data_IF_869835770075
#
_entry.id   IF_869835770075
#
_cell.length_a   1.000
_cell.length_b   1.000
_cell.length_c   1.000
_cell.angle_alpha   90.00
_cell.angle_beta   90.00
_cell.angle_gamma   90.00
#
_symmetry.space_group_name_H-M   'P 1'
#
loop_
_entity.id
_entity.type
_entity.pdbx_description
1 polymer ?
#
# COMPACT_ATOMS: atom_id res chain seq x y z
N UNK A 1 6.04 5.36 -28.23
CA UNK A 1 6.85 6.31 -29.20
C UNK A 1 6.73 7.38 -29.89
N UNK A 2 5.42 7.10 -30.55
CA UNK A 2 4.43 7.84 -31.74
C UNK A 2 4.56 9.41 -30.52
N UNK A 3 3.63 9.14 -30.22
CA UNK A 3 3.09 9.85 -29.04
C UNK A 3 4.42 10.79 -28.32
N UNK A 4 5.17 10.00 -27.71
CA UNK A 4 6.18 10.63 -27.71
C UNK A 4 6.83 11.82 -28.35
N UNK A 5 7.47 11.15 -29.67
CA UNK A 5 7.67 12.30 -30.75
C UNK A 5 6.71 13.28 -31.28
N UNK A 6 5.39 12.49 -30.94
CA UNK A 6 4.32 14.38 -31.93
C UNK A 6 4.74 15.06 -30.26
N UNK A 7 4.65 14.88 -29.09
CA UNK A 7 4.43 15.88 -27.98
C UNK A 7 6.00 16.58 -28.16
N UNK A 8 7.15 15.87 -28.26
CA UNK A 8 8.12 16.43 -27.56
C UNK A 8 8.33 17.82 -29.03
N UNK A 9 7.89 17.47 -29.98
CA UNK A 9 7.89 18.14 -31.03
C UNK A 9 7.33 20.03 -30.72
N UNK A 10 6.59 19.79 -29.89
CA UNK A 10 5.77 21.50 -29.25
C UNK A 10 5.23 21.08 -27.88
N UNK A 11 5.90 20.98 -26.66
CA UNK A 11 5.82 20.04 -25.33
C UNK A 11 4.71 21.67 -25.10
N UNK A 12 3.97 21.47 -24.31
CA UNK A 12 3.06 22.51 -23.92
C UNK A 12 3.54 23.12 -22.30
N UNK A 13 3.61 24.37 -22.02
CA UNK A 13 4.01 25.23 -20.47
C UNK A 13 3.83 23.89 -19.46
N UNK A 14 2.82 23.31 -19.39
CA UNK A 14 2.26 22.36 -17.56
C UNK A 14 3.88 21.18 -18.08
N UNK A 15 4.61 20.84 -19.05
CA UNK A 15 5.79 19.88 -19.60
C UNK A 15 6.58 20.31 -18.41
N UNK A 16 7.27 21.86 -18.77
CA UNK A 16 8.48 22.48 -18.45
C UNK A 16 7.91 22.77 -16.72
N UNK A 17 6.75 22.61 -16.30
CA UNK A 17 6.39 23.10 -14.71
C UNK A 17 6.65 22.00 -14.22
N UNK A 18 5.66 20.74 -14.39
CA UNK A 18 6.20 19.73 -14.23
C UNK A 18 7.46 18.58 -13.92
N UNK A 19 8.42 19.14 -15.12
CA UNK A 19 9.97 18.58 -15.23
C UNK A 19 10.79 19.31 -14.05
N UNK A 20 10.10 21.09 -13.74
CA UNK A 20 10.84 21.73 -12.47
C UNK A 20 10.51 21.52 -11.29
N UNK A 21 9.07 21.07 -11.41
CA UNK A 21 8.64 21.26 -9.88
C UNK A 21 9.06 19.47 -9.46
N UNK A 22 8.71 19.10 -10.26
CA UNK A 22 8.62 17.25 -9.89
C UNK A 22 9.96 16.83 -9.92
N UNK A 23 11.56 17.49 -10.14
CA UNK A 23 12.39 17.49 -10.21
C UNK A 23 13.68 16.49 -9.42
N UNK A 24 13.22 16.62 -7.82
CA UNK A 24 13.20 16.00 -6.78
C UNK A 24 12.80 14.58 -6.91
N UNK A 25 12.40 13.73 -7.48
CA UNK A 25 12.06 12.17 -7.79
C UNK A 25 12.25 12.03 -9.21
N UNK A 26 11.52 12.67 -10.22
CA UNK A 26 10.84 12.53 -11.70
C UNK A 26 12.58 12.21 -12.33
N UNK A 27 13.60 12.81 -12.20
CA UNK A 27 15.05 12.80 -12.24
C UNK A 27 15.42 11.40 -12.08
N UNK A 28 15.97 11.15 -11.34
CA UNK A 28 16.45 10.34 -10.14
C UNK A 28 15.65 9.03 -10.75
N UNK A 29 13.90 8.79 -11.07
CA UNK A 29 13.37 7.76 -11.75
C UNK A 29 13.35 7.60 -13.17
N UNK A 30 13.29 8.71 -13.97
CA UNK A 30 13.66 8.48 -15.19
C UNK A 30 15.06 7.93 -15.32
N UNK A 31 16.36 8.47 -14.96
CA UNK A 31 17.53 8.15 -15.12
C UNK A 31 17.59 6.61 -14.51
N UNK A 32 16.83 6.31 -13.41
CA UNK A 32 16.92 4.52 -13.23
C UNK A 32 16.07 3.66 -14.29
N UNK A 33 15.21 4.04 -14.77
CA UNK A 33 14.22 3.76 -15.52
C UNK A 33 15.35 3.36 -17.35
N UNK A 34 16.22 4.40 -17.31
CA UNK A 34 17.18 4.11 -18.59
C UNK A 34 17.88 3.65 -18.20
N UNK A 35 18.74 3.21 -16.98
CA UNK A 35 19.90 2.41 -16.73
C UNK A 35 19.13 1.39 -16.69
N UNK A 36 17.99 0.74 -15.98
CA UNK A 36 17.15 -0.26 -16.31
C UNK A 36 17.31 -0.98 -17.53
N UNK A 37 16.36 -0.04 -18.25
CA UNK A 37 16.25 -0.44 -19.59
C UNK A 37 17.47 -1.32 -20.41
N UNK A 38 18.95 -0.39 -20.41
CA UNK A 38 20.40 -0.59 -20.74
C UNK A 38 20.88 -1.77 -20.33
N UNK A 39 20.33 -2.16 -19.09
CA UNK A 39 21.30 -3.18 -18.54
C UNK A 39 19.83 -4.52 -18.50
N UNK A 40 18.89 -4.70 -19.73
CA UNK A 40 18.23 -5.77 -20.16
C UNK A 40 16.96 -6.04 -18.49
N UNK A 41 16.47 -4.70 -17.63
CA UNK A 41 15.83 -5.15 -17.15
C UNK A 41 16.30 -5.55 -15.95
N UNK A 42 17.77 -5.68 -15.37
CA UNK A 42 18.16 -6.83 -14.47
C UNK A 42 17.82 -6.00 -13.46
N UNK A 43 17.70 -6.67 -12.03
CA UNK A 43 17.91 -5.45 -10.93
C UNK A 43 19.22 -4.29 -10.91
N UNK A 44 18.88 -3.92 -9.88
CA UNK A 44 20.16 -3.18 -9.87
C UNK A 44 21.50 -3.83 -9.31
N UNK A 45 21.38 -4.63 -8.06
CA UNK A 45 22.72 -4.84 -7.57
C UNK A 45 23.33 -5.80 -8.72
N UNK A 46 22.92 -6.12 -10.15
CA UNK A 46 23.32 -6.80 -11.18
C UNK A 46 23.99 -5.60 -12.24
N UNK A 47 23.97 -4.91 -11.81
CA UNK A 47 24.13 -3.42 -12.98
C UNK A 47 25.70 -3.43 -12.41
N UNK A 48 26.88 -2.89 -13.40
CA UNK A 48 27.88 -2.33 -13.47
C UNK A 48 27.92 -1.64 -12.49
N UNK A 49 29.33 -1.84 -11.09
CA UNK A 49 29.80 -1.05 -10.62
C UNK A 49 29.73 0.52 -10.56
N UNK A 50 30.48 0.99 -11.14
CA UNK A 50 30.16 2.45 -10.99
C UNK A 50 28.69 2.80 -11.27
N UNK A 51 28.02 2.90 -12.00
CA UNK A 51 26.28 3.13 -12.41
C UNK A 51 25.64 2.36 -11.14
N UNK A 52 26.03 1.16 -10.77
CA UNK A 52 24.96 0.82 -9.48
C UNK A 52 25.61 1.81 -8.26
N UNK A 53 26.44 2.40 -8.06
CA UNK A 53 27.25 3.37 -7.10
C UNK A 53 27.03 4.86 -7.29
N UNK A 54 26.16 5.19 -8.15
CA UNK A 54 26.32 6.39 -8.73
C UNK A 54 27.21 7.09 -8.86
N UNK A 55 28.56 6.65 -9.37
CA UNK A 55 30.04 7.00 -9.69
C UNK A 55 29.61 8.34 -10.85
N UNK A 56 30.15 9.32 -10.12
CA UNK A 56 30.03 11.01 -11.08
C UNK A 56 30.29 10.71 -12.43
N UNK A 57 30.85 9.93 -12.99
CA UNK A 57 31.31 9.80 -14.43
C UNK A 57 30.30 8.86 -15.41
N UNK A 58 30.13 7.90 -14.69
CA UNK A 58 29.05 7.10 -14.76
C UNK A 58 27.47 7.73 -15.05
N UNK A 59 27.13 8.40 -13.95
CA UNK A 59 25.60 9.65 -13.76
C UNK A 59 25.76 10.44 -15.15
N UNK A 60 27.41 10.89 -15.38
CA UNK A 60 27.12 12.04 -16.41
C UNK A 60 26.65 11.48 -17.86
N UNK A 61 27.94 9.93 -18.21
CA UNK A 61 27.39 9.39 -19.24
C UNK A 61 26.04 8.98 -19.61
N UNK A 62 25.28 8.78 -18.53
CA UNK A 62 23.79 8.27 -18.00
C UNK A 62 22.63 9.14 -18.39
N UNK A 63 23.31 10.72 -17.90
CA UNK A 63 22.51 11.64 -18.30
C UNK A 63 22.75 12.06 -19.46
N UNK A 64 24.03 12.28 -20.23
CA UNK A 64 24.24 13.30 -20.97
C UNK A 64 23.85 12.16 -22.50
N UNK A 65 24.28 11.25 -22.82
CA UNK A 65 24.20 10.44 -23.87
C UNK A 65 22.45 10.09 -23.91
N UNK A 66 21.68 10.17 -23.12
CA UNK A 66 20.52 9.12 -22.93
C UNK A 66 19.36 10.60 -23.07
N UNK A 67 19.12 11.50 -23.29
CA UNK A 67 18.33 12.57 -23.28
C UNK A 67 17.04 12.52 -23.63
N UNK A 68 16.76 11.78 -24.47
CA UNK A 68 15.99 11.00 -25.20
C UNK A 68 14.84 10.25 -24.07
N UNK A 69 15.56 9.36 -24.22
CA UNK A 69 14.98 8.29 -23.03
C UNK A 69 14.99 8.78 -21.74
N UNK A 70 15.39 9.12 -21.10
CA UNK A 70 15.10 9.94 -19.62
C UNK A 70 13.92 10.85 -19.86
N UNK A 71 13.54 11.99 -20.96
CA UNK A 71 12.90 12.93 -21.45
C UNK A 71 11.55 11.81 -21.75
N UNK A 72 11.70 10.72 -22.41
CA UNK A 72 10.57 9.77 -22.77
C UNK A 72 10.13 9.13 -21.23
N UNK A 73 10.67 8.79 -20.40
CA UNK A 73 9.86 8.44 -18.95
C UNK A 73 9.48 9.52 -17.79
N UNK A 74 10.23 10.83 -18.39
CA UNK A 74 9.58 11.48 -17.38
C UNK A 74 8.12 12.01 -18.56
N UNK A 75 8.10 12.48 -19.41
CA UNK A 75 6.77 12.25 -20.45
C UNK A 75 5.54 11.62 -19.83
N UNK A 76 6.20 10.02 -19.77
CA UNK A 76 5.27 8.94 -19.41
C UNK A 76 4.35 9.24 -17.82
N UNK A 77 5.18 9.76 -17.29
CA UNK A 77 5.04 10.47 -15.67
C UNK A 77 3.98 11.12 -15.75
N UNK A 78 4.74 12.42 -16.98
CA UNK A 78 3.96 13.55 -16.48
C UNK A 78 2.37 13.64 -17.24
N UNK A 79 2.25 12.34 -18.59
CA UNK A 79 0.72 11.98 -18.96
C UNK A 79 0.26 10.92 -17.78
N UNK A 80 0.80 9.98 -17.05
CA UNK A 80 -0.27 9.57 -15.79
C UNK A 80 -0.56 11.03 -15.07
N UNK A 81 0.11 11.43 -14.78
CA UNK A 81 0.00 12.51 -14.08
C UNK A 81 -1.24 13.83 -14.45
N UNK A 82 -1.04 13.88 -15.62
CA UNK A 82 -2.08 15.29 -16.26
C UNK A 82 -3.78 14.17 -16.05
N UNK A 83 -3.57 12.54 -16.77
CA UNK A 83 -4.92 11.97 -16.73
C UNK A 83 -5.35 11.71 -15.38
N UNK A 84 -4.53 11.43 -14.21
CA UNK A 84 -4.96 10.95 -13.36
C UNK A 84 -5.14 12.38 -12.27
N UNK A 85 -4.96 13.42 -12.48
CA UNK A 85 -5.47 14.99 -11.63
C UNK A 85 -6.71 15.70 -12.60
N UNK A 86 -7.18 15.07 -14.01
CA UNK A 86 -8.28 15.23 -14.59
C UNK A 86 -9.46 14.21 -14.25
N UNK A 87 -9.47 12.57 -14.12
CA UNK A 87 -9.89 11.92 -13.00
C UNK A 87 -10.37 12.03 -11.80
N UNK A 88 -9.14 12.40 -11.06
CA UNK A 88 -9.59 13.12 -9.70
C UNK A 88 -10.75 13.41 -9.42
N UNK A 89 -10.57 15.27 -10.54
CA UNK A 89 -11.30 16.19 -10.40
C UNK A 89 -12.88 15.75 -10.44
N UNK A 90 -12.84 15.42 -12.00
CA UNK A 90 -13.96 14.21 -11.88
C UNK A 90 -14.35 13.50 -10.99
N UNK A 91 -14.06 12.99 -10.59
CA UNK A 91 -14.58 12.13 -9.20
C UNK A 91 -15.16 12.78 -8.06
N UNK A 92 -14.11 13.91 -7.93
CA UNK A 92 -14.49 14.58 -6.69
C UNK A 92 -15.46 15.39 -6.91
N UNK A 93 -15.86 15.92 -8.23
CA UNK A 93 -16.97 17.01 -8.83
C UNK A 93 -18.41 16.34 -8.52
N UNK A 94 -18.03 14.78 -8.44
CA UNK A 94 -19.44 13.71 -8.44
C UNK A 94 -19.09 13.80 -6.61
N UNK A 95 -19.13 14.65 -5.75
CA UNK A 95 -18.91 14.12 -4.32
C UNK A 95 -18.12 12.82 -3.55
N UNK A 96 -17.24 12.40 -4.38
CA UNK A 96 -17.00 11.13 -4.49
C UNK A 96 -14.97 11.04 -4.37
N UNK A 97 -15.09 10.77 -2.96
CA UNK A 97 -13.56 10.55 -2.49
C UNK A 97 -12.37 9.30 -3.16
N UNK A 98 -11.36 9.53 -3.38
CA UNK A 98 -10.21 8.17 -3.34
C UNK A 98 -9.46 8.13 -2.10
N UNK A 99 -9.14 6.83 -1.77
CA UNK A 99 -8.85 6.62 -0.60
C UNK A 99 -7.35 5.50 -1.60
N UNK A 100 -6.09 6.42 -1.31
CA UNK A 100 -4.82 5.59 -1.72
C UNK A 100 -4.24 4.70 -0.74
N UNK A 101 -3.31 3.58 -1.04
CA UNK A 101 -2.50 2.74 -0.49
C UNK A 101 -1.12 3.06 -0.70
N UNK A 102 -0.11 3.18 0.85
CA UNK A 102 0.89 3.87 0.73
C UNK A 102 1.49 2.62 1.59
N UNK A 103 2.21 1.65 0.95
CA UNK A 103 3.06 0.59 1.29
C UNK A 103 4.24 1.13 2.14
N UNK A 104 4.32 0.46 3.66
CA UNK A 104 5.30 1.15 4.37
C UNK A 104 6.67 0.98 3.59
N UNK A 105 7.17 -0.22 3.06
CA UNK A 105 8.39 -0.38 2.53
C UNK A 105 8.65 -0.21 1.13
N UNK A 106 9.63 0.01 0.41
CA UNK A 106 9.58 0.01 -0.83
C UNK A 106 10.63 -1.21 -1.54
N UNK A 107 10.41 -1.42 -2.56
CA UNK A 107 11.51 -2.54 -3.42
C UNK A 107 12.78 -2.38 -3.57
N UNK A 108 13.33 -3.11 -2.99
CA UNK A 108 15.11 -3.18 -3.07
C UNK A 108 15.60 -2.88 -4.57
N UNK A 109 14.52 -3.51 -5.37
CA UNK A 109 14.83 -3.00 -6.81
C UNK A 109 14.29 -1.56 -7.31
N UNK A 110 14.50 -0.76 -6.71
CA UNK A 110 13.91 0.52 -6.60
C UNK A 110 14.67 1.93 -7.26
N UNK A 111 13.74 3.01 -7.74
CA UNK A 111 14.93 4.57 -7.93
C UNK A 111 15.10 4.95 -6.63
N UNK A 112 14.17 4.76 -5.66
CA UNK A 112 14.25 4.86 -4.10
C UNK A 112 15.37 4.50 -3.89
N UNK A 113 15.87 3.17 -3.45
CA UNK A 113 17.26 2.49 -3.08
C UNK A 113 18.43 3.24 -3.80
N UNK A 114 18.38 2.91 -4.88
CA UNK A 114 19.77 3.49 -5.67
C UNK A 114 19.57 4.82 -5.58
N UNK A 115 19.10 5.78 -5.59
CA UNK A 115 18.93 7.14 -5.52
C UNK A 115 19.39 8.00 -4.40
N UNK A 116 19.01 7.09 -3.13
CA UNK A 116 18.96 7.47 -1.92
C UNK A 116 19.22 6.46 -0.97
N UNK A 117 20.42 5.52 -1.31
CA UNK A 117 20.85 4.41 -0.27
C UNK A 117 20.95 4.85 0.90
N UNK A 118 21.15 6.36 1.63
CA UNK A 118 21.56 6.46 2.83
C UNK A 118 20.17 6.58 3.71
N UNK A 119 18.87 6.25 2.96
CA UNK A 119 17.80 6.22 4.17
C UNK A 119 17.13 5.16 4.13
N UNK A 120 18.15 3.64 3.90
CA UNK A 120 17.97 2.36 3.98
C UNK A 120 19.49 1.89 4.68
N UNK A 121 19.11 0.68 5.64
CA UNK A 121 20.01 -0.21 6.20
C UNK A 121 20.89 -0.96 5.07
N UNK A 122 22.00 -0.67 3.99
CA UNK A 122 22.82 -0.71 3.44
C UNK A 122 23.81 -1.20 3.98
N UNK A 123 24.94 -2.12 3.71
CA UNK A 123 26.29 -2.11 4.09
C UNK A 123 27.09 -0.96 3.05
N UNK A 124 28.15 -1.22 3.51
CA UNK A 124 29.30 0.16 2.33
C UNK A 124 29.15 -0.52 0.57
N UNK A 125 28.47 -1.24 0.35
CA UNK A 125 28.76 -2.01 -1.34
C UNK A 125 27.24 -1.89 -1.53
N UNK A 126 26.13 -1.23 -0.75
CA UNK A 126 24.89 -0.61 -0.71
C UNK A 126 23.57 -2.37 -1.57
N UNK A 127 24.27 -3.48 -0.02
CA UNK A 127 23.72 -4.72 -0.05
C UNK A 127 22.81 -4.57 1.33
N UNK A 128 21.86 -5.66 1.33
CA UNK A 128 20.97 -5.45 2.26
C UNK A 128 21.67 -6.21 3.22
N UNK A 129 22.07 -6.19 4.72
CA UNK A 129 22.08 -7.12 5.53
C UNK A 129 21.00 -7.82 6.55
N UNK A 130 20.14 -7.13 6.63
CA UNK A 130 18.43 -7.24 7.10
C UNK A 130 17.61 -6.79 5.89
N UNK A 131 16.42 -7.59 6.07
CA UNK A 131 15.20 -7.37 5.58
C UNK A 131 14.22 -7.12 6.22
N UNK A 132 12.99 -6.51 5.74
CA UNK A 132 11.32 -6.35 6.30
C UNK A 132 10.99 -8.14 6.10
N UNK A 133 9.87 -8.18 6.95
CA UNK A 133 9.04 -9.65 7.27
C UNK A 133 7.79 -9.37 8.38
N UNK A 134 7.68 -10.72 8.60
CA UNK A 134 6.46 -10.73 9.83
C UNK A 134 7.26 -12.41 10.53
N UNK A 135 7.04 -11.81 11.56
CA UNK A 135 7.41 -13.42 12.21
C UNK A 135 6.13 -14.26 12.18
N UNK A 136 7.01 -15.71 12.49
CA UNK A 136 5.40 -16.56 12.09
C UNK A 136 4.02 -16.25 13.47
N UNK A 137 3.26 -16.71 12.74
CA UNK A 137 2.06 -16.82 13.55
C UNK A 137 0.91 -17.53 12.84
N UNK A 138 -0.27 -17.23 13.41
CA UNK A 138 -1.13 -18.14 13.30
C UNK A 138 -1.69 -18.79 12.06
N UNK A 139 -1.18 -17.58 10.91
CA UNK A 139 -1.67 -17.74 9.39
C UNK A 139 -0.32 -17.94 8.59
N UNK A 140 0.76 -17.95 8.86
CA UNK A 140 1.76 -18.34 8.70
C UNK A 140 3.17 -19.03 9.67
N UNK A 141 3.55 -19.91 9.66
CA UNK A 141 3.99 -21.23 10.25
C UNK A 141 5.46 -20.60 10.11
N UNK A 142 5.91 -20.37 8.82
CA UNK A 142 7.43 -19.54 8.40
C UNK A 142 7.21 -18.08 8.67
N UNK A 143 6.18 -17.40 8.87
CA UNK A 143 6.15 -16.29 8.65
C UNK A 143 6.35 -15.57 7.23
N UNK A 144 6.61 -13.76 7.38
CA UNK A 144 6.18 -13.54 5.95
C UNK A 144 7.87 -12.53 6.35
N UNK A 145 8.15 -13.71 4.54
CA UNK A 145 9.53 -12.91 3.85
C UNK A 145 9.45 -11.89 3.10
N UNK A 146 9.14 -10.66 3.55
CA UNK A 146 9.36 -9.71 2.30
C UNK A 146 10.09 -9.76 1.40
N UNK A 147 11.33 -9.37 2.29
CA UNK A 147 13.13 -8.91 0.81
C UNK A 147 12.93 -7.30 1.29
N UNK A 148 11.78 -6.69 1.45
CA UNK A 148 12.46 -5.36 1.50
C UNK A 148 13.43 -4.57 2.55
N UNK A 149 14.58 -3.49 1.56
CA UNK A 149 15.26 -2.61 2.71
C UNK A 149 14.34 -2.22 3.86
N UNK A 150 15.00 -2.11 5.04
CA UNK A 150 14.52 -1.23 6.17
C UNK A 150 15.57 0.00 6.18
N UNK A 151 13.99 0.45 6.90
CA UNK A 151 14.90 2.16 6.91
C UNK A 151 15.78 1.95 7.82
N UNK A 152 17.26 3.18 7.88
CA UNK A 152 17.77 3.57 8.57
C UNK A 152 17.14 4.86 9.05
N UNK A 153 16.84 4.63 10.26
CA UNK A 153 15.76 5.73 11.19
C UNK A 153 16.36 6.62 11.61
N UNK A 154 17.88 6.39 11.58
CA UNK A 154 18.25 7.22 12.40
C UNK A 154 18.84 8.33 11.60
N UNK A 155 19.18 8.23 10.62
CA UNK A 155 19.13 9.38 9.25
C UNK A 155 18.37 9.91 8.73
N UNK A 156 16.79 9.14 8.91
CA UNK A 156 15.69 9.96 8.95
C UNK A 156 15.74 10.95 9.33
N UNK A 157 15.64 10.40 11.07
CA UNK A 157 15.47 11.39 12.32
C UNK A 157 16.34 12.61 12.20
N UNK A 158 17.50 12.42 11.65
CA UNK A 158 18.65 13.61 11.48
C UNK A 158 18.47 14.53 10.17
N UNK A 159 17.61 13.83 9.80
CA UNK A 159 16.77 15.17 8.17
C UNK A 159 15.87 15.56 8.11
N UNK A 160 15.09 15.01 9.68
CA UNK A 160 13.59 15.71 10.08
C UNK A 160 12.67 14.97 9.38
N UNK A 161 13.08 13.45 8.73
CA UNK A 161 11.63 12.74 8.20
C UNK A 161 11.63 13.10 7.08
N UNK A 162 12.55 14.07 6.27
CA UNK A 162 12.18 15.10 4.88
C UNK A 162 11.69 14.05 3.73
N UNK A 163 12.28 12.72 3.55
CA UNK A 163 11.57 11.80 2.54
C UNK A 163 10.46 11.47 2.70
N UNK A 164 9.94 10.82 4.73
CA UNK A 164 8.95 10.24 4.72
C UNK A 164 7.64 11.56 4.51
N UNK A 165 7.50 13.08 4.85
CA UNK A 165 6.94 13.88 4.76
C UNK A 165 7.07 14.38 2.99
N UNK A 166 8.03 14.35 1.75
CA UNK A 166 7.54 14.23 0.83
C UNK A 166 7.06 13.27 0.27
N UNK A 167 6.86 11.92 0.80
CA UNK A 167 6.10 10.83 0.44
C UNK A 167 4.64 10.92 0.76
N UNK A 168 4.49 11.24 1.86
CA UNK A 168 3.36 11.41 2.40
C UNK A 168 2.32 12.44 1.52
N UNK A 169 3.08 13.35 1.34
CA UNK A 169 2.51 14.84 0.42
C UNK A 169 2.03 14.64 -0.85
N UNK A 170 3.45 13.51 -1.48
CA UNK A 170 2.95 13.19 -2.71
C UNK A 170 1.80 12.37 -2.91
N UNK A 171 1.55 10.85 -1.78
CA UNK A 171 0.41 10.25 -2.13
C UNK A 171 -0.74 11.51 -1.72
N UNK A 172 -0.72 12.42 -0.79
CA UNK A 172 -1.89 13.37 -0.53
C UNK A 172 -2.39 13.95 -1.52
N UNK A 173 -1.76 14.25 -2.71
CA UNK A 173 -1.45 15.07 -3.87
C UNK A 173 -2.04 13.95 -4.89
N UNK A 174 -2.21 12.59 -4.78
CA UNK A 174 -2.91 11.75 -5.67
C UNK A 174 -4.25 11.50 -5.15
N UNK A 175 -4.72 11.30 -3.87
CA UNK A 175 -5.39 10.93 -3.39
C UNK A 175 -6.32 11.79 -2.15
N UNK A 176 -7.20 11.32 -1.85
CA UNK A 176 -8.34 12.33 -0.85
C UNK A 176 -7.66 11.75 0.41
N UNK A 177 -7.85 10.61 0.81
CA UNK A 177 -7.41 9.67 1.69
C UNK A 177 -5.93 8.71 1.54
N UNK A 178 -5.27 8.16 2.78
CA UNK A 178 -4.22 7.99 2.53
C UNK A 178 -4.00 6.33 3.48
N UNK A 179 -4.40 5.44 3.28
CA UNK A 179 -3.96 3.89 3.84
C UNK A 179 -2.53 4.17 4.05
N UNK A 180 -2.37 3.44 5.56
CA UNK A 180 -0.40 3.13 5.45
C UNK A 180 -0.69 1.59 5.90
N UNK A 181 0.05 1.13 5.04
CA UNK A 181 -0.26 -0.08 5.14
C UNK A 181 0.76 -0.78 5.98
N UNK A 182 1.21 -1.46 6.81
CA UNK A 182 1.75 -2.60 7.45
C UNK A 182 1.96 -1.25 8.60
N UNK A 183 0.96 -0.45 9.39
CA UNK A 183 1.43 0.71 10.49
C UNK A 183 1.95 0.58 11.48
N UNK A 184 1.82 -0.94 11.87
CA UNK A 184 2.67 -1.45 12.97
C UNK A 184 4.07 -1.47 13.14
N UNK A 185 4.49 -1.34 11.70
CA UNK A 185 6.19 -1.20 11.57
C UNK A 185 7.00 0.03 11.92
N UNK A 186 5.69 0.94 12.20
CA UNK A 186 6.25 2.46 12.56
C UNK A 186 6.36 2.60 14.50
N UNK A 187 5.84 2.06 14.71
CA UNK A 187 6.16 1.25 16.50
C UNK A 187 7.12 0.40 16.54
N UNK A 188 7.39 -0.74 15.84
CA UNK A 188 8.30 -2.30 15.65
C UNK A 188 7.59 -3.39 14.39
N UNK A 189 9.52 -3.37 14.01
CA UNK A 189 9.14 -4.10 12.49
C UNK A 189 10.03 -5.48 12.86
N UNK A 190 9.68 -6.14 12.00
CA UNK A 190 10.41 -7.56 12.14
C UNK A 190 11.23 -7.54 10.96
N UNK A 191 12.76 -7.74 11.60
CA UNK A 191 13.97 -7.78 10.70
C UNK A 191 14.67 -9.14 10.66
N UNK A 192 14.68 -9.56 9.60
CA UNK A 192 15.52 -10.77 9.14
C UNK A 192 16.60 -10.62 8.21
N UNK A 193 17.39 -11.33 8.70
CA UNK A 193 19.06 -11.75 8.10
C UNK A 193 18.55 -11.73 6.42
N UNK A 194 19.43 -10.89 5.84
CA UNK A 194 19.19 -11.13 4.55
C UNK A 194 19.67 -12.22 3.90
N UNK A 195 19.20 -13.28 3.04
CA UNK A 195 19.22 -14.30 2.38
C UNK A 195 18.75 -15.52 3.16
N UNK A 196 18.02 -15.03 4.29
CA UNK A 196 16.98 -16.22 5.19
C UNK A 196 15.93 -17.10 4.45
N UNK A 197 15.78 -18.38 4.60
CA UNK A 197 15.04 -18.69 3.92
C UNK A 197 13.62 -18.55 4.16
N UNK A 198 13.00 -17.92 5.67
CA UNK A 198 12.17 -18.33 6.14
C UNK A 198 12.04 -16.81 7.30
N UNK A 199 11.17 -16.16 7.87
CA UNK A 199 11.29 -14.97 8.56
C UNK A 199 11.37 -15.70 9.94
N UNK A 200 11.80 -17.19 10.45
CA UNK A 200 11.34 -17.30 11.85
C UNK A 200 12.75 -16.79 12.41
N UNK A 201 14.08 -16.28 12.18
CA UNK A 201 15.35 -15.99 12.41
C UNK A 201 15.79 -14.09 12.47
N UNK A 202 14.37 -13.75 12.30
CA UNK A 202 14.20 -12.35 12.68
C UNK A 202 14.32 -11.63 14.33
N UNK A 203 14.21 -10.58 14.53
CA UNK A 203 13.92 -9.45 15.56
C UNK A 203 14.08 -8.68 15.42
N UNK A 204 12.97 -8.31 16.35
CA UNK A 204 12.25 -7.22 16.57
C UNK A 204 13.16 -5.85 16.84
N UNK A 205 12.61 -4.93 15.90
CA UNK A 205 13.61 -3.52 15.94
C UNK A 205 12.89 -2.20 16.23
N UNK A 206 12.80 -1.26 17.42
CA UNK A 206 12.20 -0.45 17.14
C UNK A 206 11.74 0.47 16.08
N UNK A 207 10.48 1.33 15.52
CA UNK A 207 10.49 1.97 14.22
C UNK A 207 10.42 3.17 14.90
N UNK A 208 10.17 4.35 14.30
CA UNK A 208 10.27 5.61 14.53
C UNK A 208 9.29 6.66 15.80
N UNK A 209 7.90 6.12 15.87
CA UNK A 209 7.02 5.87 16.33
C UNK A 209 6.27 7.42 16.23
N UNK A 210 6.00 8.36 17.42
CA UNK A 210 5.39 9.40 17.27
C UNK A 210 6.55 10.40 16.36
N UNK A 211 8.10 10.15 16.67
CA UNK A 211 9.17 11.09 15.99
C UNK A 211 8.73 11.36 14.58
N UNK A 212 8.50 10.34 14.22
CA UNK A 212 8.14 10.58 12.69
C UNK A 212 6.30 11.33 12.39
N UNK A 213 5.58 11.01 12.83
CA UNK A 213 4.25 11.85 13.36
C UNK A 213 3.97 12.84 13.49
N UNK A 214 5.36 13.57 14.29
CA UNK A 214 5.20 14.86 15.00
C UNK A 214 6.06 15.74 13.90
N UNK A 215 7.11 15.23 13.14
CA UNK A 215 7.34 15.88 12.17
C UNK A 215 6.57 16.21 11.13
N UNK A 216 6.48 15.03 10.66
CA UNK A 216 5.09 15.55 9.30
C UNK A 216 4.12 15.99 9.61
N UNK A 217 3.50 16.51 10.67
CA UNK A 217 2.26 17.04 11.45
C UNK A 217 2.52 18.20 11.28
N UNK A 218 3.80 18.62 12.16
CA UNK A 218 4.57 19.93 11.98
C UNK A 218 4.75 20.89 10.86
N UNK A 219 4.73 19.94 9.89
CA UNK A 219 4.59 20.68 8.18
C UNK A 219 3.34 20.84 7.20
N UNK A 220 2.11 19.83 7.78
CA UNK A 220 1.80 19.38 7.03
C UNK A 220 0.51 19.82 7.37
N UNK A 221 0.02 19.78 8.84
CA UNK A 221 -1.03 19.87 9.52
C UNK A 221 -1.70 18.02 9.96
N UNK A 222 -2.85 18.60 10.04
CA UNK A 222 -3.96 17.38 9.97
C UNK A 222 -3.73 16.40 8.61
N UNK A 223 -4.10 15.23 8.57
CA UNK A 223 -3.28 14.48 7.75
C UNK A 223 -5.01 13.51 7.77
N UNK A 224 -5.46 13.05 6.38
CA UNK A 224 -6.70 12.39 5.96
C UNK A 224 -5.92 10.70 5.90
N UNK A 225 -5.35 10.13 7.37
CA UNK A 225 -4.89 9.03 7.15
C UNK A 225 -5.50 7.73 7.97
N UNK A 226 -5.73 6.72 7.24
CA UNK A 226 -5.56 5.20 8.03
C UNK A 226 -4.60 4.53 8.24
N UNK A 227 -4.55 3.80 9.03
CA UNK A 227 -4.01 2.71 9.81
C UNK A 227 -4.45 1.24 9.55
N UNK A 228 -3.08 0.53 8.76
CA UNK A 228 -3.50 -0.92 8.62
C UNK A 228 -2.91 -1.39 10.16
N UNK A 229 -3.74 -1.61 10.69
CA UNK A 229 -3.73 -2.28 12.51
C UNK A 229 -3.84 -3.13 12.31
N UNK A 230 -3.88 -4.38 11.14
CA UNK A 230 -4.47 -5.30 11.33
C UNK A 230 -3.27 -6.59 12.25
N UNK A 231 -3.25 -7.63 11.73
CA UNK A 231 -3.14 -8.70 12.90
C UNK A 231 -2.33 -8.50 14.67
N UNK A 232 -1.22 -9.73 14.81
CA UNK A 232 -1.15 -9.07 16.29
C UNK A 232 -0.30 -7.81 16.79
N UNK A 233 -1.30 -7.27 17.69
CA UNK A 233 -1.09 -5.81 18.24
C UNK A 233 -0.55 -5.87 19.20
N UNK A 234 0.60 -5.30 19.58
CA UNK A 234 1.32 -4.63 21.25
C UNK A 234 0.53 -3.67 21.42
N UNK A 235 0.74 -3.25 22.91
CA UNK A 235 0.50 -2.17 23.68
C UNK A 235 1.28 -0.93 22.69
N UNK A 236 2.64 -0.84 22.42
CA UNK A 236 3.18 0.27 21.77
C UNK A 236 2.31 0.63 20.23
N UNK A 237 2.02 -0.38 19.54
CA UNK A 237 1.09 -0.67 18.42
C UNK A 237 -0.03 0.77 18.86
N UNK A 238 -0.80 0.14 19.65
CA UNK A 238 -1.99 0.59 20.19
C UNK A 238 -2.19 2.17 20.99
N UNK A 239 -0.25 1.93 21.44
CA UNK A 239 -0.92 3.49 22.19
C UNK A 239 0.30 4.27 20.72
N UNK A 240 0.23 4.21 19.93
CA UNK A 240 0.81 4.65 18.57
C UNK A 240 -0.04 5.09 17.76
N UNK A 241 -1.19 4.20 17.83
CA UNK A 241 -2.27 3.96 17.17
C UNK A 241 -3.67 5.78 17.60
N UNK A 242 -3.30 5.49 19.10
CA UNK A 242 -4.01 6.48 20.03
C UNK A 242 -3.59 7.81 20.17
N UNK A 243 -2.03 7.68 19.76
CA UNK A 243 -1.70 9.29 19.79
C UNK A 243 -1.97 9.81 18.44
N UNK A 244 -1.74 9.20 17.33
CA UNK A 244 -1.63 9.41 16.04
C UNK A 244 -3.37 9.90 15.76
N UNK A 245 -4.07 9.46 16.54
CA UNK A 245 -5.77 9.66 16.35
C UNK A 245 -6.10 8.69 14.96
N UNK A 246 -5.47 8.06 13.80
CA UNK A 246 -5.52 7.86 13.09
C UNK A 246 -6.60 6.43 13.07
N UNK A 247 -7.77 6.44 12.40
CA UNK A 247 -8.88 5.16 12.17
C UNK A 247 -7.69 4.04 12.42
N UNK A 248 -8.24 2.91 12.86
CA UNK A 248 -7.50 1.76 12.27
C UNK A 248 -8.64 0.92 11.50
N UNK A 249 -8.40 -0.18 11.17
CA UNK A 249 -9.02 -0.92 10.47
C UNK A 249 -9.93 -2.29 11.35
N UNK A 250 -11.40 -2.50 11.08
CA UNK A 250 -11.62 -4.01 11.63
C UNK A 250 -12.12 -4.47 10.40
N UNK A 251 -12.11 -5.17 9.81
CA UNK A 251 -12.50 -6.88 9.24
C UNK A 251 -13.27 -7.98 9.25
N UNK A 252 -14.21 -8.34 9.16
CA UNK A 252 -15.48 -8.91 9.33
C UNK A 252 -14.88 -10.09 9.03
N UNK A 253 -14.02 -10.66 7.73
CA UNK A 253 -13.54 -12.23 8.03
C UNK A 253 -12.79 -12.27 9.12
N UNK A 254 -12.37 -11.85 10.08
CA UNK A 254 -11.31 -12.10 11.10
C UNK A 254 -12.21 -12.10 12.37
N UNK A 255 -13.46 -11.65 12.32
CA UNK A 255 -14.00 -11.82 13.69
C UNK A 255 -14.71 -12.77 14.67
N UNK A 256 -14.80 -14.16 13.22
CA UNK A 256 -15.83 -15.09 13.97
C UNK A 256 -15.07 -16.54 14.26
N UNK A 257 -13.55 -16.31 14.22
CA UNK A 257 -12.44 -17.46 14.49
C UNK A 257 -11.92 -17.50 16.53
N UNK A 258 -12.78 -16.59 17.22
CA UNK A 258 -12.33 -16.68 18.58
C UNK A 258 -13.75 -16.26 19.65
N UNK A 259 -13.53 -15.46 20.50
CA UNK A 259 -14.45 -15.39 21.53
C UNK A 259 -15.27 -13.90 21.06
N UNK A 260 -15.90 -13.85 22.24
CA UNK A 260 -17.14 -12.27 22.13
C UNK A 260 -16.13 -11.05 22.15
N UNK A 261 -14.97 -11.46 22.75
CA UNK A 261 -14.08 -10.05 23.15
C UNK A 261 -13.15 -9.70 22.01
N UNK A 262 -13.69 -10.45 20.11
CA UNK A 262 -12.89 -10.48 19.52
C UNK A 262 -12.78 -9.12 18.64
N UNK A 263 -11.81 -8.23 18.54
CA UNK A 263 -12.13 -6.58 18.58
C UNK A 263 -12.56 -6.30 16.71
N UNK A 264 -12.59 -7.64 16.02
CA UNK A 264 -13.58 -7.31 14.88
C UNK A 264 -14.85 -7.66 14.60
N UNK A 265 -15.32 -7.76 15.87
CA UNK A 265 -16.85 -7.92 15.81
C UNK A 265 -17.89 -6.34 16.09
N UNK A 266 -18.60 -6.55 15.59
CA UNK A 266 -19.57 -4.93 15.13
C UNK A 266 -19.59 -5.09 16.53
N UNK A 267 -20.04 -5.30 17.58
CA UNK A 267 -20.44 -4.65 18.92
C UNK A 267 -19.08 -4.23 19.64
N UNK A 268 -17.75 -4.71 19.27
CA UNK A 268 -16.37 -3.98 19.51
C UNK A 268 -16.08 -3.35 18.77
N UNK A 269 -16.62 -2.54 17.52
CA UNK A 269 -16.18 -1.45 16.98
C UNK A 269 -16.05 0.12 17.60
N UNK A 270 -14.55 0.54 17.84
CA UNK A 270 -14.82 2.01 17.87
C UNK A 270 -15.55 2.92 16.52
N UNK A 271 -15.81 3.91 17.10
CA UNK A 271 -16.38 4.86 15.81
C UNK A 271 -15.00 5.26 14.97
N UNK A 272 -14.05 5.49 15.84
CA UNK A 272 -13.11 5.93 14.64
C UNK A 272 -11.82 4.96 14.11
N UNK A 273 -12.69 4.12 13.16
CA UNK A 273 -12.02 3.02 12.35
C UNK A 273 -13.07 3.16 10.69
N UNK A 274 -12.69 2.24 10.12
CA UNK A 274 -13.20 1.92 8.93
C UNK A 274 -13.28 0.46 8.95
N UNK A 275 -14.25 -0.38 8.97
CA UNK A 275 -15.05 -1.24 8.45
C UNK A 275 -15.00 -2.17 7.30
N UNK A 276 -14.05 -3.51 7.18
CA UNK A 276 -14.30 -3.93 5.47
C UNK A 276 -15.34 -5.73 6.01
N UNK A 277 -15.33 -6.02 4.39
CA UNK A 277 -15.76 -7.28 4.78
C UNK A 277 -14.84 -8.21 4.51
N UNK A 278 -14.14 -7.92 3.61
CA UNK A 278 -12.90 -8.07 3.61
C UNK A 278 -11.90 -7.25 2.96
N UNK A 279 -10.32 -7.08 3.04
CA UNK A 279 -9.63 -6.47 2.02
C UNK A 279 -9.51 -7.00 0.63
N UNK A 280 -7.97 -6.32 -0.40
CA UNK A 280 -8.06 -6.61 -1.29
C UNK A 280 -7.03 -8.36 -1.53
N UNK A 281 -6.28 -8.31 0.07
CA UNK A 281 -5.72 -9.31 0.84
C UNK A 281 -6.49 -10.83 0.83
N UNK A 282 -7.64 -10.43 1.05
CA UNK A 282 -8.74 -11.46 1.63
C UNK A 282 -9.35 -12.51 -0.06
N UNK A 283 -10.07 -13.33 0.61
CA UNK A 283 -10.94 -13.95 -0.48
C UNK A 283 -12.25 -13.01 -0.13
N UNK A 284 -12.86 -13.42 -1.75
CA UNK A 284 -14.27 -13.05 -1.24
C UNK A 284 -14.96 -13.36 -0.44
N UNK A 285 -16.08 -12.52 0.42
CA UNK A 285 -17.08 -12.73 1.25
C UNK A 285 -17.38 -14.54 0.84
N UNK A 286 -18.29 -14.31 -0.20
CA UNK A 286 -19.10 -15.89 -0.78
C UNK A 286 -18.01 -17.21 -0.45
N UNK A 287 -17.18 -16.96 -0.52
CA UNK A 287 -15.90 -17.73 -0.94
C UNK A 287 -15.39 -18.15 0.63
N UNK A 288 -15.37 -17.23 1.77
CA UNK A 288 -14.88 -17.16 2.67
C UNK A 288 -15.97 -17.73 3.45
N UNK A 289 -17.72 -17.96 3.28
CA UNK A 289 -18.47 -19.11 3.88
C UNK A 289 -18.68 -20.47 3.32
N UNK A 290 -17.64 -20.60 2.28
CA UNK A 290 -17.13 -21.66 1.87
C UNK A 290 -16.39 -22.54 2.28
N UNK A 291 -15.21 -21.48 2.46
CA UNK A 291 -14.05 -22.16 3.14
C UNK A 291 -13.38 -21.95 4.31
N UNK A 292 -14.14 -21.15 4.78
CA UNK A 292 -13.77 -20.91 6.66
C UNK A 292 -13.92 -22.38 7.74
N UNK A 293 -13.68 -22.37 8.12
CA UNK A 293 -13.61 -23.13 9.55
C UNK A 293 -15.04 -23.63 9.84
N UNK A 294 -16.05 -24.52 9.94
CA UNK A 294 -17.59 -24.69 10.03
C UNK A 294 -17.38 -23.70 11.55
N UNK A 295 -17.02 -24.19 12.13
CA UNK A 295 -16.94 -23.44 13.83
C UNK A 295 -17.13 -21.86 13.22
N UNK A 296 -16.58 -21.23 12.66
CA UNK A 296 -16.18 -19.99 12.32
C UNK A 296 -17.45 -19.52 11.25
N UNK A 297 -17.46 -20.25 10.57
CA UNK A 297 -18.85 -20.20 9.40
C UNK A 297 -20.39 -20.34 10.79
N UNK A 298 -20.18 -21.21 11.34
CA UNK A 298 -21.28 -21.50 12.69
C UNK A 298 -21.84 -20.01 13.49
N UNK A 299 -20.74 -19.81 13.63
CA UNK A 299 -20.62 -18.71 14.80
C UNK A 299 -21.32 -17.46 14.18
N UNK A 300 -20.75 -16.93 12.93
CA UNK A 300 -21.07 -15.99 11.58
C UNK A 300 -22.64 -15.91 11.49
N UNK A 301 -23.18 -17.53 11.31
CA UNK A 301 -24.66 -17.34 10.83
C UNK A 301 -25.16 -16.99 12.50
N UNK A 302 -24.36 -17.49 13.64
CA UNK A 302 -25.58 -17.50 14.93
C UNK A 302 -25.53 -16.05 15.10
N UNK A 303 -24.03 -14.92 15.10
CA UNK A 303 -23.92 -13.94 15.31
C UNK A 303 -24.77 -13.17 14.40
N UNK A 304 -24.85 -12.99 13.57
CA UNK A 304 -25.26 -12.07 11.79
C UNK A 304 -26.67 -12.74 11.98
N UNK A 305 -27.47 -13.57 12.96
CA UNK A 305 -29.08 -14.18 13.01
C UNK A 305 -28.79 -14.86 11.22
N UNK A 306 -28.69 -15.25 10.75
CA UNK A 306 -28.51 -16.07 9.19
C UNK A 306 -29.20 -16.99 9.53
N UNK A 307 -29.98 -17.40 8.95
CA UNK A 307 -31.24 -18.38 8.49
C UNK A 307 -31.18 -19.04 7.36
N UNK A 308 -31.78 -20.49 7.14
CA UNK A 308 -31.09 -21.50 6.09
C UNK A 308 -31.88 -20.71 4.87
N UNK A 309 -31.46 -20.62 4.14
CA UNK A 309 -32.10 -19.69 2.84
C UNK A 309 -31.70 -18.46 2.66
N UNK A 310 -31.73 -17.49 3.58
CA UNK A 310 -30.90 -15.95 3.60
C UNK A 310 -29.43 -16.10 2.94
N UNK A 311 -29.42 -14.82 2.43
CA UNK A 311 -28.01 -14.46 1.30
C UNK A 311 -27.12 -13.78 2.55
N UNK A 312 -26.07 -14.80 2.91
CA UNK A 312 -25.09 -14.70 3.84
C UNK A 312 -23.89 -14.03 3.25
N UNK A 313 -23.80 -13.29 1.79
CA UNK A 313 -23.02 -12.42 1.64
C UNK A 313 -23.60 -11.25 2.13
N UNK A 314 -24.87 -10.78 1.84
CA UNK A 314 -25.47 -9.69 2.00
C UNK A 314 -26.01 -9.72 3.62
N UNK A 315 -26.10 -10.81 4.80
CA UNK A 315 -25.67 -10.38 5.86
C UNK A 315 -24.58 -9.84 6.23
N UNK A 316 -23.44 -10.45 5.75
CA UNK A 316 -22.26 -9.60 6.70
C UNK A 316 -21.84 -8.16 5.98
N UNK A 317 -22.67 -7.85 4.71
CA UNK A 317 -22.06 -6.38 3.82
C UNK A 317 -23.45 -5.58 4.86
N UNK A 318 -24.52 -6.39 5.35
CA UNK A 318 -25.53 -5.20 6.38
C UNK A 318 -24.67 -5.13 7.87
N UNK A 319 -24.05 -6.17 8.23
CA UNK A 319 -23.32 -6.26 9.40
C UNK A 319 -22.26 -5.06 9.25
N UNK A 320 -21.32 -4.97 8.31
CA UNK A 320 -20.57 -3.38 8.13
C UNK A 320 -20.96 -2.64 8.11
N UNK A 321 -21.93 -2.37 7.35
CA UNK A 321 -23.07 -1.25 6.79
C UNK A 321 -23.18 -0.57 8.61
N UNK A 322 -24.06 -1.49 9.20
CA UNK A 322 -24.63 -1.29 10.30
C UNK A 322 -23.82 -1.00 11.38
N UNK A 323 -22.19 -0.80 11.39
CA UNK A 323 -21.18 -0.96 12.47
C UNK A 323 -21.57 0.79 12.89
N UNK A 324 -20.45 0.86 14.74
CA UNK A 324 -20.65 1.95 14.92
C UNK A 324 -19.36 2.61 14.03
N UNK A 325 -18.63 2.52 13.53
CA UNK A 325 -17.66 2.81 12.86
C UNK A 325 -17.62 3.51 11.82
N UNK A 326 -16.91 4.66 11.74
CA UNK A 326 -16.89 6.45 11.06
C UNK A 326 -16.93 5.88 9.13
N UNK A 327 -16.38 4.64 8.69
CA UNK A 327 -16.70 4.44 7.22
C UNK A 327 -16.82 2.73 6.92
N UNK A 328 -17.72 2.50 5.93
CA UNK A 328 -17.94 1.09 5.48
C UNK A 328 -16.49 0.74 4.31
N UNK A 329 -16.29 0.06 3.86
CA UNK A 329 -15.48 -0.53 2.41
C UNK A 329 -16.04 -1.80 2.20
N UNK A 330 -16.86 -1.84 0.91
CA UNK A 330 -16.82 -3.45 0.82
C UNK A 330 -16.30 -3.39 -0.73
N UNK A 331 -15.75 -4.43 -0.98
CA UNK A 331 -15.18 -5.16 -2.32
C UNK A 331 -16.07 -5.12 -3.17
N UNK A 332 -15.97 -4.79 -4.84
CA UNK A 332 -16.55 -4.48 -5.65
C UNK A 332 -17.54 -6.52 -5.84
N UNK A 333 -16.17 -7.15 -5.73
CA UNK A 333 -16.37 -8.85 -5.67
C UNK A 333 -17.34 -9.26 -4.81
N UNK A 334 -17.60 -8.71 -3.72
CA UNK A 334 -18.90 -9.40 -2.95
C UNK A 334 -20.49 -8.63 -2.79
N UNK A 335 -20.24 -7.16 -3.48
CA UNK A 335 -22.05 -7.09 -4.04
C UNK A 335 -21.69 -7.48 -5.08
N UNK A 336 -21.19 -8.53 -5.72
CA UNK A 336 -21.47 -8.79 -6.77
C UNK A 336 -21.87 -10.37 -6.59
N UNK A 337 -21.07 -10.88 -5.15
CA UNK A 337 -21.50 -12.29 -4.83
C UNK A 337 -20.47 -13.66 -5.17
N UNK A 338 -19.32 -12.59 -6.09
CA UNK A 338 -18.45 -13.95 -6.85
C UNK A 338 -17.59 -14.22 -5.87
N UNK A 339 -17.18 -15.66 -6.43
CA UNK A 339 -16.78 -16.56 -5.55
C UNK A 339 -15.45 -16.40 -5.68
N UNK A 340 -14.18 -17.51 -5.58
CA UNK A 340 -12.61 -17.13 -5.65
C UNK A 340 -12.39 -16.43 -6.77
N UNK A 341 -13.13 -16.45 -7.79
CA UNK A 341 -12.89 -16.01 -9.13
C UNK A 341 -12.58 -14.00 -8.99
N UNK A 342 -13.41 -13.42 -8.00
CA UNK A 342 -13.54 -11.92 -7.90
C UNK A 342 -12.24 -11.97 -6.67
N UNK A 343 -11.34 -12.74 -6.56
CA UNK A 343 -10.24 -12.72 -5.71
C UNK A 343 -9.23 -11.66 -6.63
N UNK A 344 -8.80 -10.46 -5.79
CA UNK A 344 -8.42 -9.46 -6.44
C UNK A 344 -6.65 -10.10 -6.05
N UNK A 345 -6.03 -10.27 -4.97
CA UNK A 345 -5.05 -10.58 -4.53
C UNK A 345 -4.56 -11.51 -3.45
N UNK A 346 -3.52 -12.88 -3.47
CA UNK A 346 -3.64 -13.12 -2.69
C UNK A 346 -1.74 -13.05 -2.65
N UNK A 347 -1.52 -13.29 -0.59
CA UNK A 347 -0.43 -12.63 -0.41
C UNK A 347 0.54 -13.75 -0.23
N UNK A 348 1.58 -13.57 -0.73
CA UNK A 348 3.05 -14.50 -0.72
C UNK A 348 2.60 -15.13 -1.88
N UNK A 349 2.19 -15.18 -2.59
CA UNK A 349 2.08 -15.39 -4.32
C UNK A 349 2.41 -14.46 -5.57
N UNK A 350 2.88 -15.42 -6.59
CA UNK A 350 3.47 -15.05 -7.73
C UNK A 350 2.45 -15.35 -9.01
N UNK A 351 2.15 -14.40 -9.79
CA UNK A 351 0.46 -15.14 -10.92
C UNK A 351 -0.04 -13.85 -11.03
N UNK A 352 -1.25 -14.15 -11.70
CA UNK A 352 -2.81 -13.38 -11.92
C UNK A 352 -2.85 -12.34 -10.53
N UNK A 353 -2.08 -12.03 -9.36
CA UNK A 353 -2.40 -10.88 -8.73
C UNK A 353 -2.90 -9.76 -9.05
N UNK A 354 -3.60 -8.86 -8.56
CA UNK A 354 -4.39 -7.68 -9.60
C UNK A 354 -4.62 -7.64 -11.04
N UNK A 355 -5.07 -8.43 -11.42
CA UNK A 355 -5.32 -8.98 -13.04
C UNK A 355 -6.87 -8.81 -12.67
N UNK A 356 -7.64 -9.14 -12.28
CA UNK A 356 -9.34 -9.09 -11.97
C UNK A 356 -9.63 -8.22 -12.39
N UNK A 357 -10.71 -7.67 -13.25
CA UNK A 357 -11.62 -6.91 -13.89
C UNK A 357 -12.95 -6.57 -13.51
N UNK A 358 -13.77 -6.18 -13.06
CA UNK A 358 -14.77 -6.13 -13.16
C UNK A 358 -15.38 -6.15 -14.43
N UNK A 359 -16.58 -7.29 -14.77
CA UNK A 359 -17.42 -7.08 -16.06
C UNK A 359 -17.74 -6.01 -16.28
N UNK A 360 -18.42 -5.52 -17.64
CA UNK A 360 -19.06 -4.58 -18.08
C UNK A 360 -20.49 -4.24 -17.55
N UNK A 361 -21.02 -3.44 -17.25
CA UNK A 361 -22.28 -3.28 -16.77
C UNK A 361 -22.79 -3.86 -15.19
N UNK A 362 -21.98 -4.66 -14.80
CA UNK A 362 -21.94 -4.70 -13.69
C UNK A 362 -22.39 -4.62 -12.26
N UNK A 363 -22.63 -3.23 -12.38
CA UNK A 363 -22.90 -2.27 -11.29
C UNK A 363 -24.10 -1.59 -12.19
N UNK A 364 -25.48 -2.59 -11.77
CA UNK A 364 -26.63 -2.36 -11.75
C UNK A 364 -27.81 -1.49 -11.39
N UNK A 365 -28.99 -1.11 -11.81
CA UNK A 365 -29.68 0.24 -10.92
C UNK A 365 -30.39 -0.44 -10.06
N UNK A 366 -30.63 -1.95 -9.97
CA UNK A 366 -31.24 -2.77 -8.92
C UNK A 366 -30.32 -3.04 -7.63
N UNK A 367 -28.73 -3.31 -8.29
CA UNK A 367 -27.58 -3.30 -7.21
C UNK A 367 -27.43 -1.57 -6.00
N UNK A 368 -27.58 -0.71 -7.41
CA UNK A 368 -27.90 0.16 -6.43
C UNK A 368 -29.27 0.81 -5.14
N UNK A 369 -30.28 0.40 -5.51
CA UNK A 369 -31.01 0.28 -5.36
C UNK A 369 -31.16 -0.54 -3.67
N UNK A 370 -30.35 -2.00 -4.02
CA UNK A 370 -30.26 -2.67 -2.88
C UNK A 370 -29.09 -1.90 -1.84
N UNK A 371 -28.33 -1.34 -2.74
CA UNK A 371 -27.45 -0.67 -1.35
C UNK A 371 -28.01 0.23 -0.50
N UNK A 372 -29.33 1.02 -1.15
CA UNK A 372 -29.45 1.73 -0.46
C UNK A 372 -30.97 2.13 0.34
N UNK A 373 -31.37 0.26 0.77
CA UNK A 373 -32.13 0.09 1.38
C UNK A 373 -31.48 -0.68 2.50
#
# INVERSE_FOLDING_TARGET
TEAYQRFIASPPQEWENFCREETWWVDDYAMYMTAKAQNGLAPVAEWPEPLRRRDGEAMGHLWFDNQEEISFYKFMQFEFYRQWQALRAYINGKGIRIMGDLPIYVSPDSADVWAQPNLFELDGEGRLGRVAGVPPDAFSAEGQLWGNPLYDWAYHEQTGFDWWTRRITYALRLYDLVRIDHFRGLDSYWAVPAGAKTAKEGIWCAGPGMKLFDAVKSRLGELPIVAEDLGILTDGVRELLKATGYPGMKVLHFAFGSGTDNEYLPHNHTQNSIVYTGTHDNTTTADWWRTEPQEAVKYAREYLGVRPGDDEVWAMITAAEASTANCCVIPVADLLELGAEGRINAPSTVGDNWSWRMPQNALTAALGERLHT
#
